data_IF_217685790867
#
_entry.id   IF_217685790867
#
_cell.length_a   1.000
_cell.length_b   1.000
_cell.length_c   1.000
_cell.angle_alpha   90.00
_cell.angle_beta   90.00
_cell.angle_gamma   90.00
#
_symmetry.space_group_name_H-M   'P 1'
#
loop_
_entity.id
_entity.type
_entity.pdbx_description
1 polymer ?
#
# COMPACT_ATOMS: atom_id res chain seq x y z
N UNK A 1 -2.30 32.94 10.75
CA UNK A 1 -2.29 32.00 12.39
C UNK A 1 -3.68 32.24 12.85
N UNK A 2 -4.26 30.87 12.80
CA UNK A 2 -5.49 30.87 13.48
C UNK A 2 -5.22 30.25 15.25
N UNK A 3 -6.33 30.57 16.10
CA UNK A 3 -6.06 30.04 17.44
C UNK A 3 -5.64 28.80 17.87
N UNK A 4 -6.21 27.92 16.66
CA UNK A 4 -5.69 26.47 16.41
C UNK A 4 -4.11 26.34 16.37
N UNK A 5 -3.65 26.94 15.57
CA UNK A 5 -2.33 26.77 15.25
C UNK A 5 -1.20 27.26 16.14
N UNK A 6 -1.53 28.63 16.70
CA UNK A 6 -1.20 28.84 18.88
C UNK A 6 -1.02 27.75 19.34
N UNK A 7 -2.09 27.26 19.80
CA UNK A 7 -2.40 26.01 20.70
C UNK A 7 -1.59 24.60 20.35
N UNK A 8 -1.40 24.39 18.99
CA UNK A 8 -0.08 23.59 18.76
C UNK A 8 1.34 23.33 18.84
N UNK A 9 1.04 24.91 18.78
CA UNK A 9 2.93 25.26 19.02
C UNK A 9 3.14 25.12 20.38
N UNK A 10 1.93 25.61 20.99
CA UNK A 10 2.64 25.76 22.73
C UNK A 10 2.67 24.45 23.42
N UNK A 11 1.69 23.16 22.73
CA UNK A 11 1.50 22.00 22.97
C UNK A 11 2.77 21.23 22.73
N UNK A 12 3.32 21.27 21.47
CA UNK A 12 4.45 20.58 21.36
C UNK A 12 5.63 21.57 21.78
N UNK A 13 5.98 22.29 22.66
CA UNK A 13 6.96 22.90 23.36
C UNK A 13 6.84 22.06 24.83
N UNK A 14 5.83 21.63 24.86
CA UNK A 14 5.61 21.08 26.27
C UNK A 14 5.97 19.30 26.47
N UNK A 15 6.05 18.83 25.24
CA UNK A 15 6.10 17.38 24.71
C UNK A 15 7.61 17.08 24.99
N UNK A 16 7.66 15.95 25.35
CA UNK A 16 9.05 15.18 25.43
C UNK A 16 9.55 14.31 23.94
N UNK A 17 10.68 14.66 23.66
CA UNK A 17 10.99 14.32 22.52
C UNK A 17 10.80 12.79 21.68
N UNK A 18 10.61 12.11 22.30
CA UNK A 18 10.44 11.24 21.34
C UNK A 18 8.56 10.88 21.24
N UNK A 19 8.04 11.87 21.74
CA UNK A 19 6.15 11.85 21.00
C UNK A 19 6.12 13.29 20.02
N UNK A 20 7.70 13.53 19.73
CA UNK A 20 7.00 14.80 19.11
C UNK A 20 7.32 14.32 17.29
N UNK A 21 8.32 12.96 17.56
CA UNK A 21 8.38 12.41 16.06
C UNK A 21 6.45 11.71 15.70
N UNK A 22 5.99 11.30 17.00
CA UNK A 22 4.08 10.74 16.66
C UNK A 22 3.72 11.56 15.94
N UNK A 23 3.84 13.60 16.35
CA UNK A 23 2.78 14.45 16.07
C UNK A 23 3.37 14.56 14.93
N UNK A 24 4.70 14.42 14.21
CA UNK A 24 4.81 14.73 13.06
C UNK A 24 4.98 13.65 12.35
N UNK A 25 4.37 12.45 11.94
CA UNK A 25 4.15 11.43 11.82
C UNK A 25 2.40 11.04 11.32
N UNK A 26 1.84 11.82 12.65
CA UNK A 26 0.59 12.20 11.97
C UNK A 26 0.38 13.22 11.44
N UNK A 27 0.77 14.82 11.41
CA UNK A 27 0.87 15.65 10.31
C UNK A 27 1.13 15.15 9.04
N UNK A 28 2.07 14.76 8.71
CA UNK A 28 2.15 13.97 7.73
C UNK A 28 0.79 12.71 7.07
N UNK A 29 0.29 12.37 7.96
CA UNK A 29 -0.96 11.13 7.95
C UNK A 29 -1.93 12.05 7.03
N UNK A 30 -2.36 13.06 7.69
CA UNK A 30 -3.28 13.91 7.88
C UNK A 30 -2.64 15.06 6.24
N UNK A 31 -2.02 15.39 5.75
CA UNK A 31 -1.63 15.88 4.64
C UNK A 31 -1.57 14.43 3.79
N UNK A 32 -1.12 13.44 3.76
CA UNK A 32 -1.65 12.31 2.78
C UNK A 32 -3.01 12.17 2.57
N UNK A 33 -3.75 11.96 4.06
CA UNK A 33 -5.12 11.79 3.86
C UNK A 33 -6.28 12.93 3.16
N UNK A 34 -5.58 14.45 3.27
CA UNK A 34 -6.18 15.19 2.20
C UNK A 34 -5.90 15.43 0.93
N UNK A 35 -4.63 14.59 0.55
CA UNK A 35 -4.03 14.57 -0.84
C UNK A 35 -5.36 13.32 -1.69
N UNK A 36 -5.48 12.05 -0.99
CA UNK A 36 -5.83 11.11 -1.15
C UNK A 36 -7.25 11.94 -1.82
N UNK A 37 -7.85 12.20 -0.43
CA UNK A 37 -9.11 12.57 -0.75
C UNK A 37 -9.51 13.91 -1.85
N UNK A 38 -8.60 14.46 -2.17
CA UNK A 38 -8.52 15.66 -2.86
C UNK A 38 -7.94 14.90 -4.68
N UNK A 39 -7.61 13.71 -4.63
CA UNK A 39 -7.12 12.74 -5.31
C UNK A 39 -9.00 12.17 -5.89
N UNK A 40 -9.54 11.42 -5.32
CA UNK A 40 -11.02 11.28 -5.71
C UNK A 40 -11.90 12.10 -6.34
N UNK A 41 -11.33 13.55 -6.10
CA UNK A 41 -12.70 14.56 -6.83
C UNK A 41 -11.95 15.72 -8.44
N UNK A 42 -10.92 15.40 -8.68
CA UNK A 42 -10.74 15.74 -10.04
C UNK A 42 -8.85 15.50 -10.05
N UNK A 43 -8.61 14.64 -11.41
CA UNK A 43 -7.31 15.12 -12.38
C UNK A 43 -6.46 14.80 -12.07
N UNK A 44 -5.44 13.88 -11.41
CA UNK A 44 -4.33 13.73 -11.01
C UNK A 44 -3.97 12.40 -11.76
N UNK A 45 -4.62 11.85 -12.55
CA UNK A 45 -3.05 11.00 -13.27
C UNK A 45 -1.86 10.90 -13.92
N UNK A 46 -1.09 11.19 -13.15
CA UNK A 46 0.33 11.61 -13.26
C UNK A 46 1.41 11.18 -12.46
N UNK A 47 1.82 9.82 -12.42
CA UNK A 47 2.18 9.21 -11.27
C UNK A 47 1.70 7.52 -10.48
N UNK A 48 0.83 7.90 -10.63
CA UNK A 48 -0.16 6.54 -9.93
C UNK A 48 0.72 5.42 -10.40
N UNK A 49 1.37 4.25 -10.47
CA UNK A 49 1.67 2.91 -11.05
C UNK A 49 0.44 2.28 -10.40
N UNK A 50 -0.67 2.36 -11.83
CA UNK A 50 -1.52 1.70 -11.25
C UNK A 50 -1.29 0.04 -11.20
N UNK A 51 -1.97 -0.11 -9.90
CA UNK A 51 -1.35 -1.91 -9.62
C UNK A 51 -2.05 -2.14 -11.10
N UNK A 52 -1.81 -3.25 -11.90
CA UNK A 52 -2.02 -3.79 -12.84
C UNK A 52 -3.38 -4.96 -12.64
N UNK A 53 -4.91 -4.40 -13.00
CA UNK A 53 -6.00 -5.26 -12.36
C UNK A 53 -5.81 -6.41 -13.13
N UNK A 54 -5.46 -7.46 -12.51
CA UNK A 54 -5.61 -8.81 -12.19
C UNK A 54 -6.24 -9.18 -13.24
N UNK A 55 -6.43 -8.87 -14.08
CA UNK A 55 -7.78 -9.97 -15.00
C UNK A 55 -7.71 -11.90 -14.93
N UNK A 56 -9.55 -11.92 -14.76
CA UNK A 56 -9.41 -13.43 -14.75
C UNK A 56 -9.45 -14.03 -15.89
N UNK A 57 -8.47 -14.85 -16.07
CA UNK A 57 -7.73 -15.85 -16.88
C UNK A 57 -6.18 -14.95 -17.82
N UNK A 58 -6.42 -14.00 -17.06
CA UNK A 58 -4.96 -13.22 -18.26
C UNK A 58 -4.03 -14.17 -18.39
N UNK A 59 -3.76 -15.42 -17.35
CA UNK A 59 -2.58 -16.07 -17.36
C UNK A 59 -2.71 -17.65 -18.54
N UNK A 60 -4.05 -17.52 -19.03
CA UNK A 60 -4.39 -18.57 -20.61
C UNK A 60 -3.15 -18.75 -21.28
N UNK A 61 -3.04 -19.78 -21.61
CA UNK A 61 -1.77 -19.80 -22.25
C UNK A 61 -0.88 -19.66 -22.40
N UNK A 62 -0.19 -18.90 -21.36
CA UNK A 62 1.11 -18.61 -20.71
C UNK A 62 1.85 -19.90 -20.83
N UNK A 63 1.44 -21.38 -20.14
CA UNK A 63 1.79 -22.76 -20.19
C UNK A 63 2.55 -23.09 -21.63
N UNK A 64 3.53 -22.74 -22.27
CA UNK A 64 4.01 -22.84 -23.51
C UNK A 64 4.47 -24.50 -23.29
N UNK A 65 5.27 -24.53 -22.15
CA UNK A 65 5.69 -26.33 -22.35
C UNK A 65 5.70 -27.11 -20.62
N UNK A 66 4.88 -28.31 -20.87
CA UNK A 66 4.40 -29.03 -19.66
C UNK A 66 5.41 -30.48 -19.77
N UNK A 67 6.40 -30.72 -18.79
CA UNK A 67 7.06 -32.03 -19.01
C UNK A 67 5.71 -33.33 -19.06
N UNK A 68 6.25 -34.03 -20.06
CA UNK A 68 5.79 -35.01 -20.05
C UNK A 68 5.49 -36.27 -18.68
N UNK A 69 5.65 -36.50 -17.68
CA UNK A 69 6.01 -36.69 -16.57
C UNK A 69 4.91 -35.76 -15.39
N UNK A 70 4.33 -34.91 -15.88
CA UNK A 70 3.91 -34.08 -15.27
C UNK A 70 2.10 -34.33 -14.36
N UNK A 71 2.03 -35.47 -15.01
CA UNK A 71 1.05 -36.44 -13.98
C UNK A 71 1.68 -37.46 -13.13
N UNK A 72 2.59 -37.62 -13.10
CA UNK A 72 3.13 -38.61 -11.95
C UNK A 72 3.20 -37.98 -10.46
N UNK A 73 3.17 -38.70 -9.74
CA UNK A 73 3.10 -38.43 -8.56
C UNK A 73 4.75 -38.18 -8.12
N UNK A 74 4.58 -37.24 -7.48
CA UNK A 74 5.86 -36.30 -7.07
C UNK A 74 6.13 -37.40 -6.28
N UNK A 75 7.26 -37.94 -6.06
CA UNK A 75 8.13 -39.06 -5.10
C UNK A 75 8.18 -38.89 -3.10
N UNK A 76 8.03 -37.62 -2.92
CA UNK A 76 7.51 -37.36 -1.92
C UNK A 76 6.15 -36.97 -1.27
N UNK A 77 5.53 -37.25 -2.90
CA UNK A 77 3.87 -37.19 -2.46
C UNK A 77 3.62 -39.05 -2.66
N UNK A 78 4.12 -39.74 -3.02
CA UNK A 78 3.96 -40.89 -3.12
C UNK A 78 2.93 -41.92 -2.25
N UNK A 79 3.50 -41.34 -1.00
CA UNK A 79 3.03 -42.30 0.44
C UNK A 79 1.61 -41.87 0.90
N UNK A 80 1.38 -40.45 0.07
CA UNK A 80 -0.12 -40.33 0.67
C UNK A 80 -1.08 -39.73 -0.49
N UNK A 81 -1.06 -40.53 -1.63
CA UNK A 81 -1.96 -40.63 -3.17
C UNK A 81 -2.28 -42.44 -2.99
#
# INVERSE_FOLDING_TARGET
MTTATKNIIDKLETLPKNMVNEVENFIDFLKAKHVEKACNTAENKINSVEEPKSLYGAAEGLILYIADDFNEPLDDLKEYM
#
